data_IF_361140946742
#
_entry.id   IF_361140946742
#
_cell.length_a   1.000
_cell.length_b   1.000
_cell.length_c   1.000
_cell.angle_alpha   90.00
_cell.angle_beta   90.00
_cell.angle_gamma   90.00
#
_symmetry.space_group_name_H-M   'P 1'
#
loop_
_entity.id
_entity.type
_entity.pdbx_description
1 polymer ?
#
# COMPACT_ATOMS: atom_id res chain seq x y z
N UNK A 1 -23.37 -26.87 -31.29
CA UNK A 1 -21.81 -26.51 -31.06
C UNK A 1 -21.35 -25.46 -29.52
N UNK A 2 -20.62 -25.56 -28.86
CA UNK A 2 -20.74 -25.13 -27.73
C UNK A 2 -19.86 -23.41 -28.27
N UNK A 3 -20.31 -22.72 -27.53
CA UNK A 3 -20.36 -21.37 -27.93
C UNK A 3 -19.58 -21.07 -26.96
N UNK A 4 -18.10 -20.81 -27.37
CA UNK A 4 -17.16 -20.05 -26.75
C UNK A 4 -16.67 -18.92 -26.95
N UNK A 5 -16.20 -18.05 -26.20
CA UNK A 5 -16.09 -16.69 -25.98
C UNK A 5 -14.54 -16.62 -25.66
N UNK A 6 -13.73 -15.90 -26.64
CA UNK A 6 -11.86 -16.08 -26.62
C UNK A 6 -11.43 -14.50 -26.39
N UNK A 7 -11.23 -13.98 -25.37
CA UNK A 7 -10.92 -12.86 -24.81
C UNK A 7 -9.21 -12.87 -24.45
N UNK A 8 -8.73 -11.54 -24.12
CA UNK A 8 -7.49 -11.77 -24.08
C UNK A 8 -6.95 -11.28 -22.40
N UNK A 9 -6.06 -11.20 -21.64
CA UNK A 9 -6.15 -10.83 -20.27
C UNK A 9 -4.87 -10.22 -20.28
N UNK A 10 -4.71 -8.90 -19.47
CA UNK A 10 -3.20 -8.75 -19.33
C UNK A 10 -2.97 -7.72 -18.28
N UNK A 11 -1.94 -8.27 -17.63
CA UNK A 11 -0.96 -7.57 -16.75
C UNK A 11 0.17 -7.14 -16.61
N UNK A 12 0.16 -6.07 -16.73
CA UNK A 12 1.43 -5.33 -17.27
C UNK A 12 1.68 -5.67 -18.51
N UNK A 13 2.85 -6.44 -18.58
CA UNK A 13 3.34 -6.60 -20.50
C UNK A 13 2.64 -7.90 -20.50
N UNK A 14 2.13 -8.90 -19.53
CA UNK A 14 2.17 -10.22 -19.42
C UNK A 14 0.98 -10.32 -20.45
N UNK A 15 0.47 -10.74 -21.61
CA UNK A 15 -0.84 -10.76 -22.31
C UNK A 15 -1.08 -12.73 -22.80
N UNK A 16 -1.94 -13.02 -22.33
CA UNK A 16 -2.57 -14.37 -23.28
C UNK A 16 -4.05 -14.04 -23.56
N UNK A 17 -4.30 -15.09 -24.15
CA UNK A 17 -5.97 -15.59 -24.57
C UNK A 17 -6.17 -16.69 -24.04
N UNK A 18 -7.58 -16.45 -23.25
CA UNK A 18 -8.50 -17.36 -22.63
C UNK A 18 -9.51 -17.62 -23.75
N UNK A 19 -9.79 -18.56 -23.58
CA UNK A 19 -11.36 -19.32 -24.13
C UNK A 19 -12.06 -19.86 -23.16
N UNK A 20 -12.79 -19.58 -22.62
CA UNK A 20 -14.65 -19.63 -22.07
C UNK A 20 -15.33 -20.26 -22.60
N UNK A 21 -16.19 -21.19 -22.48
CA UNK A 21 -17.46 -21.25 -22.48
C UNK A 21 -18.57 -20.00 -22.16
N UNK A 22 -19.04 -19.67 -23.08
CA UNK A 22 -20.27 -18.36 -23.08
C UNK A 22 -21.15 -18.73 -21.89
N UNK A 23 -21.69 -19.89 -21.88
CA UNK A 23 -23.17 -20.03 -20.69
C UNK A 23 -22.48 -20.24 -19.54
N UNK A 24 -21.43 -20.13 -19.43
CA UNK A 24 -20.41 -20.41 -18.11
C UNK A 24 -19.67 -19.03 -17.57
N UNK A 25 -19.98 -18.09 -18.26
CA UNK A 25 -19.48 -16.75 -18.44
C UNK A 25 -20.08 -16.26 -17.28
N UNK A 26 -19.65 -16.33 -16.10
CA UNK A 26 -20.53 -14.96 -14.95
C UNK A 26 -18.81 -14.02 -14.10
N UNK A 27 -19.35 -12.99 -13.63
CA UNK A 27 -18.05 -12.19 -13.18
C UNK A 27 -17.10 -13.04 -11.89
N UNK A 28 -18.17 -13.84 -10.97
CA UNK A 28 -17.07 -15.08 -10.71
C UNK A 28 -16.48 -16.25 -11.45
N UNK A 29 -16.87 -16.41 -12.35
CA UNK A 29 -16.08 -17.15 -12.78
C UNK A 29 -14.76 -16.56 -13.89
N UNK A 30 -15.30 -15.07 -14.45
CA UNK A 30 -14.28 -14.28 -14.96
C UNK A 30 -13.09 -14.27 -14.07
N UNK A 31 -13.23 -13.83 -12.47
CA UNK A 31 -12.50 -13.49 -11.90
C UNK A 31 -11.69 -14.81 -10.91
N UNK A 32 -11.92 -15.89 -11.20
CA UNK A 32 -11.52 -16.95 -11.04
C UNK A 32 -10.68 -17.42 -11.97
N UNK A 33 -11.03 -16.96 -13.22
CA UNK A 33 -9.87 -17.54 -14.39
C UNK A 33 -8.95 -16.18 -14.51
N UNK A 34 -8.89 -14.67 -13.87
CA UNK A 34 -7.83 -14.16 -13.69
C UNK A 34 -6.94 -14.68 -12.70
N UNK A 35 -7.67 -14.98 -11.69
CA UNK A 35 -7.09 -15.21 -10.33
C UNK A 35 -5.67 -16.43 -10.76
N UNK A 36 -6.26 -17.37 -11.62
CA UNK A 36 -5.87 -18.29 -12.33
C UNK A 36 -4.25 -18.04 -12.70
N UNK A 37 -5.17 -17.04 -14.10
CA UNK A 37 -3.75 -16.68 -14.80
C UNK A 37 -2.89 -15.94 -14.16
N UNK A 38 -3.51 -15.20 -13.18
CA UNK A 38 -1.88 -14.84 -11.78
C UNK A 38 -1.29 -15.61 -11.46
N UNK A 39 -1.72 -16.47 -10.91
CA UNK A 39 -0.71 -17.63 -9.90
C UNK A 39 -0.09 -18.12 -11.17
N UNK A 40 -0.61 -18.66 -12.75
CA UNK A 40 0.13 -19.33 -13.52
C UNK A 40 1.49 -18.22 -14.43
N UNK A 41 1.15 -17.06 -14.20
CA UNK A 41 1.96 -16.28 -14.36
C UNK A 41 3.49 -15.77 -13.79
N UNK A 42 2.91 -15.63 -11.92
CA UNK A 42 3.61 -15.14 -11.30
C UNK A 42 3.03 -16.27 -10.35
N UNK A 43 4.12 -17.15 -10.20
CA UNK A 43 4.15 -17.67 -9.03
C UNK A 43 4.74 -17.22 -7.74
N UNK A 44 4.81 -18.00 -6.41
CA UNK A 44 4.62 -16.83 -5.50
C UNK A 44 4.40 -15.40 -5.36
N UNK A 45 3.42 -14.87 -5.30
CA UNK A 45 2.50 -13.40 -5.63
C UNK A 45 2.94 -13.13 -4.18
N UNK A 46 2.64 -13.89 -3.22
CA UNK A 46 2.76 -13.56 -1.52
C UNK A 46 1.63 -12.95 -1.69
N UNK A 47 -0.12 -12.92 -2.35
CA UNK A 47 -0.98 -12.40 -2.51
C UNK A 47 -2.04 -13.41 -1.85
N UNK A 48 -2.26 -13.11 -0.57
CA UNK A 48 -3.47 -13.50 0.04
C UNK A 48 -5.23 -12.93 -0.44
N UNK A 49 -5.84 -13.56 -0.56
CA UNK A 49 -7.18 -13.40 -1.19
C UNK A 49 -6.66 -11.99 -2.23
N UNK A 50 -6.59 -12.84 -3.30
CA UNK A 50 -7.01 -12.28 -4.72
C UNK A 50 -8.04 -12.16 -5.67
N UNK A 51 -8.75 -12.92 -5.17
CA UNK A 51 -9.91 -12.67 -5.65
C UNK A 51 -10.67 -11.31 -5.49
N UNK A 52 -10.46 -11.18 -3.98
CA UNK A 52 -10.92 -9.90 -3.63
C UNK A 52 -9.87 -8.33 -4.17
N UNK A 53 -8.46 -8.60 -4.38
CA UNK A 53 -7.71 -7.31 -5.09
C UNK A 53 -8.04 -7.18 -6.15
N UNK A 54 -8.22 -8.26 -7.19
CA UNK A 54 -8.32 -8.00 -8.93
C UNK A 54 -9.53 -7.06 -8.96
N UNK A 55 -9.18 -6.54 -9.73
CA UNK A 55 -10.25 -5.24 -10.70
C UNK A 55 -9.90 -5.87 -11.93
N UNK A 56 -11.31 -6.00 -13.17
CA UNK A 56 -11.16 -6.30 -14.05
C UNK A 56 -11.47 -5.15 -15.20
N UNK A 57 -11.09 -4.93 -15.54
CA UNK A 57 -10.88 -3.37 -16.81
C UNK A 57 -10.90 -3.79 -18.29
N UNK A 58 -11.91 -3.56 -19.00
CA UNK A 58 -12.33 -3.73 -20.29
C UNK A 58 -11.26 -2.31 -21.27
N UNK A 59 -10.77 -2.73 -22.39
CA UNK A 59 -10.24 -1.66 -23.06
C UNK A 59 -11.12 -0.98 -24.20
N UNK A 60 -11.69 0.31 -23.98
CA UNK A 60 -12.55 0.90 -24.85
C UNK A 60 -11.49 2.06 -25.36
N UNK A 61 -11.17 1.82 -26.68
CA UNK A 61 -10.53 3.39 -27.07
C UNK A 61 -11.22 4.05 -28.30
N UNK A 62 -12.19 3.76 -28.02
CA UNK A 62 -13.82 4.74 -28.14
C UNK A 62 -13.98 6.02 -27.58
N UNK A 63 -13.91 5.48 -26.40
CA UNK A 63 -14.49 6.37 -24.78
C UNK A 63 -13.14 7.11 -24.53
N UNK A 64 -13.45 8.12 -23.83
CA UNK A 64 -12.09 9.41 -23.32
C UNK A 64 -11.61 8.21 -21.97
N UNK A 65 -12.47 7.50 -21.46
CA UNK A 65 -12.13 6.73 -20.64
C UNK A 65 -11.82 5.57 -21.33
N UNK A 66 -10.42 5.11 -21.33
CA UNK A 66 -10.25 3.97 -21.92
C UNK A 66 -9.87 2.94 -21.04
N UNK A 67 -10.06 2.54 -20.13
CA UNK A 67 -10.04 1.43 -18.82
C UNK A 67 -11.72 1.72 -18.45
N UNK A 68 -11.99 0.85 -18.95
CA UNK A 68 -13.88 0.98 -18.33
C UNK A 68 -13.82 -0.54 -17.40
N UNK A 69 -14.27 -0.07 -16.37
CA UNK A 69 -14.48 -1.39 -15.25
C UNK A 69 -15.53 -2.46 -15.71
N UNK A 70 -15.00 -3.74 -15.49
CA UNK A 70 -16.08 -4.84 -15.94
C UNK A 70 -16.86 -4.85 -14.88
N UNK A 71 -18.38 -4.60 -15.10
CA UNK A 71 -19.72 -5.00 -14.19
C UNK A 71 -20.55 -6.15 -14.33
N UNK A 72 -20.24 -6.62 -15.61
CA UNK A 72 -21.03 -7.82 -15.98
C UNK A 72 -20.06 -8.81 -16.71
N UNK A 73 -20.70 -10.21 -17.35
CA UNK A 73 -19.82 -10.74 -17.97
C UNK A 73 -20.41 -10.48 -19.01
N UNK A 74 -21.24 -10.07 -19.50
CA UNK A 74 -21.60 -9.55 -20.60
C UNK A 74 -21.44 -8.37 -21.34
N UNK A 75 -20.10 -7.79 -20.94
CA UNK A 75 -19.22 -6.92 -21.03
C UNK A 75 -18.02 -7.32 -21.79
N UNK A 76 -17.85 -8.58 -21.52
CA UNK A 76 -16.86 -9.37 -21.78
C UNK A 76 -17.29 -10.44 -23.29
N UNK A 77 -16.78 -9.86 -24.59
CA UNK A 77 -16.91 -10.45 -25.67
C UNK A 77 -15.52 -11.18 -26.35
N UNK A 78 -15.90 -11.58 -27.39
CA UNK A 78 -14.99 -11.69 -28.62
C UNK A 78 -13.58 -10.93 -28.69
N UNK A 79 -12.28 -11.23 -28.72
CA UNK A 79 -11.30 -10.24 -28.64
C UNK A 79 -11.18 -9.15 -27.66
N UNK A 80 -12.19 -9.59 -26.39
CA UNK A 80 -12.25 -8.67 -25.56
C UNK A 80 -10.77 -8.29 -24.60
N UNK A 81 -10.12 -7.28 -24.88
CA UNK A 81 -8.91 -6.60 -23.84
C UNK A 81 -8.84 -6.88 -22.39
N UNK A 82 -8.69 -7.53 -21.62
CA UNK A 82 -9.41 -7.39 -19.99
C UNK A 82 -7.84 -6.97 -19.28
N UNK A 83 -7.96 -5.73 -19.03
CA UNK A 83 -6.56 -5.42 -17.83
C UNK A 83 -6.83 -6.20 -16.93
N UNK A 84 -6.05 -6.64 -15.95
CA UNK A 84 -5.99 -7.32 -14.18
C UNK A 84 -5.33 -6.60 -13.94
N UNK A 85 -5.93 -5.35 -12.76
CA UNK A 85 -5.34 -4.28 -11.57
C UNK A 85 -5.43 -5.20 -10.35
N UNK A 86 -4.22 -5.34 -9.52
CA UNK A 86 -4.14 -5.98 -8.44
C UNK A 86 -4.37 -4.14 -7.35
N UNK A 87 -5.50 -4.30 -6.48
CA UNK A 87 -5.33 -3.26 -5.62
C UNK A 87 -4.82 -3.48 -4.65
N UNK A 88 -3.79 -2.97 -3.68
CA UNK A 88 -2.84 -3.05 -3.42
C UNK A 88 -3.51 -2.60 -1.48
N UNK A 89 -4.99 -2.97 -1.62
CA UNK A 89 -5.83 -2.06 -0.40
C UNK A 89 -5.24 -3.51 0.73
N UNK A 90 -4.28 -2.98 1.64
CA UNK A 90 -4.42 -3.60 3.07
C UNK A 90 -5.13 -3.31 4.34
N UNK A 91 -6.45 -2.71 4.07
CA UNK A 91 -7.41 -2.51 4.65
C UNK A 91 -8.35 -3.92 4.55
N UNK A 92 -8.17 -4.90 3.52
CA UNK A 92 -8.88 -5.55 3.82
C UNK A 92 -8.17 -7.06 4.08
N UNK A 93 -7.20 -6.89 5.14
CA UNK A 93 -6.70 -7.69 5.90
C UNK A 93 -7.56 -7.74 7.45
N UNK A 94 -8.52 -7.90 7.61
CA UNK A 94 -9.08 -8.14 8.76
C UNK A 94 -9.78 -9.66 8.96
N UNK A 95 -9.47 -10.42 9.81
CA UNK A 95 -9.86 -11.85 10.03
C UNK A 95 -8.70 -12.80 10.35
N UNK A 96 -7.58 -12.93 11.48
CA UNK A 96 -7.05 -13.38 12.08
C UNK A 96 -6.46 -14.52 10.99
N UNK A 97 -5.02 -14.41 10.83
CA UNK A 97 -3.92 -15.36 10.87
C UNK A 97 -2.64 -14.87 10.84
N UNK A 98 -1.70 -14.52 11.39
CA UNK A 98 -0.41 -14.77 11.55
C UNK A 98 0.61 -14.64 10.01
N UNK A 99 0.25 -13.38 9.33
CA UNK A 99 1.10 -13.05 8.51
C UNK A 99 1.63 -11.75 8.77
N UNK A 100 2.84 -11.34 8.91
CA UNK A 100 3.89 -10.88 9.39
C UNK A 100 3.38 -9.41 8.89
N UNK A 101 3.32 -8.65 10.52
CA UNK A 101 2.51 -6.89 10.25
C UNK A 101 3.27 -6.22 8.98
N UNK A 102 2.66 -5.70 8.78
CA UNK A 102 2.93 -4.81 7.57
C UNK A 102 3.83 -3.75 8.08
N UNK A 103 4.77 -3.36 7.46
CA UNK A 103 5.86 -2.42 8.26
C UNK A 103 5.41 -1.29 8.48
N UNK A 104 5.15 -1.11 9.94
CA UNK A 104 4.73 -0.07 10.67
C UNK A 104 5.84 0.79 11.04
N UNK A 105 5.88 2.01 10.50
CA UNK A 105 6.87 3.07 11.13
C UNK A 105 6.21 3.51 12.50
N UNK A 106 7.34 3.65 13.37
CA UNK A 106 7.16 4.34 14.44
C UNK A 106 6.56 6.21 13.65
N UNK A 107 5.42 6.41 14.33
CA UNK A 107 5.17 8.35 14.86
C UNK A 107 6.19 8.70 16.05
N UNK A 108 7.69 9.05 15.53
CA UNK A 108 8.45 10.02 16.11
C UNK A 108 8.24 10.98 16.50
N UNK A 109 8.01 11.64 17.72
CA UNK A 109 7.85 13.23 17.99
C UNK A 109 8.52 13.42 19.26
N UNK A 110 9.15 14.47 18.66
CA UNK A 110 10.47 15.34 20.32
C UNK A 110 9.61 15.78 20.96
N UNK A 111 10.43 14.74 21.94
CA UNK A 111 10.02 14.79 23.32
C UNK A 111 10.70 14.96 24.17
N UNK A 112 10.80 16.04 25.67
CA UNK A 112 11.47 16.04 26.55
C UNK A 112 11.56 15.63 27.80
N UNK A 113 12.44 14.63 28.39
CA UNK A 113 12.10 13.85 29.74
C UNK A 113 12.19 14.39 30.63
N UNK A 114 11.53 14.27 31.81
CA UNK A 114 12.10 14.59 33.20
C UNK A 114 12.85 14.14 34.57
N UNK A 115 13.29 12.66 33.63
CA UNK A 115 14.26 11.80 34.33
C UNK A 115 14.83 10.95 33.35
N UNK A 116 16.18 10.59 33.77
CA UNK A 116 16.94 10.19 33.12
C UNK A 116 16.03 8.77 32.18
N UNK A 117 16.36 8.98 30.85
CA UNK A 117 15.86 7.81 29.69
C UNK A 117 16.85 7.16 28.83
N UNK A 118 16.92 6.24 28.31
CA UNK A 118 17.66 5.47 27.45
C UNK A 118 16.73 4.99 26.49
N UNK A 119 17.91 5.23 24.93
CA UNK A 119 17.34 4.51 23.94
C UNK A 119 16.84 3.02 24.13
N UNK A 120 15.98 2.68 23.37
CA UNK A 120 15.21 1.81 23.32
C UNK A 120 15.82 0.82 22.28
N UNK A 121 16.67 1.37 21.38
CA UNK A 121 17.61 0.70 20.42
C UNK A 121 18.99 0.76 20.58
N UNK A 122 19.47 1.53 21.37
CA UNK A 122 20.80 1.18 21.57
C UNK A 122 21.70 1.55 23.34
N UNK A 123 20.41 1.56 24.09
CA UNK A 123 20.80 0.96 25.23
C UNK A 123 21.44 2.59 26.05
N UNK A 124 21.57 3.33 25.24
CA UNK A 124 22.55 4.66 25.98
C UNK A 124 21.29 5.62 26.36
N UNK A 125 22.06 6.21 27.11
CA UNK A 125 21.59 7.58 27.91
C UNK A 125 20.83 8.29 26.74
N UNK A 126 19.73 9.20 27.12
CA UNK A 126 19.09 10.33 26.19
C UNK A 126 20.07 11.81 26.72
N UNK A 127 21.29 12.15 26.19
CA UNK A 127 22.08 13.04 27.39
C UNK A 127 21.34 14.39 26.74
N UNK A 128 20.96 15.59 27.65
CA UNK A 128 20.54 16.85 26.95
C UNK A 128 19.68 17.50 28.19
N UNK A 129 19.62 19.07 28.38
CA UNK A 129 18.60 19.32 29.09
C UNK A 129 17.11 19.64 28.75
N UNK A 130 16.97 19.74 27.48
CA UNK A 130 15.69 19.17 26.73
C UNK A 130 15.50 19.00 25.50
N UNK A 131 14.56 18.39 25.04
CA UNK A 131 14.21 17.59 23.73
C UNK A 131 15.88 16.56 23.32
N UNK A 132 15.64 15.98 24.43
CA UNK A 132 16.76 14.75 24.53
C UNK A 132 16.78 13.40 23.47
N UNK A 133 15.25 13.16 23.09
CA UNK A 133 15.12 12.64 22.62
C UNK A 133 13.93 12.53 21.55
N UNK A 134 13.61 11.43 20.51
CA UNK A 134 12.57 11.11 20.38
C UNK A 134 11.17 10.01 20.94
N UNK A 135 10.29 9.65 20.77
CA UNK A 135 9.21 8.88 21.83
C UNK A 135 8.17 9.11 20.47
N UNK A 136 7.61 7.71 20.45
CA UNK A 136 6.83 6.92 19.87
C UNK A 136 5.12 7.24 20.01
N UNK A 137 4.36 7.68 19.74
CA UNK A 137 3.49 8.33 20.03
C UNK A 137 2.43 6.59 20.06
N UNK A 138 2.62 5.84 19.08
CA UNK A 138 2.33 4.62 18.81
C UNK A 138 2.83 3.83 20.28
N UNK A 139 3.52 3.67 20.08
CA UNK A 139 4.28 2.30 21.08
C UNK A 139 4.92 2.89 22.28
N UNK A 140 5.25 4.15 22.81
CA UNK A 140 5.70 4.61 23.67
C UNK A 140 7.08 4.57 23.77
N UNK A 141 8.11 3.90 23.23
CA UNK A 141 9.16 3.50 23.06
C UNK A 141 9.92 4.92 23.05
N UNK A 142 11.40 4.95 23.12
CA UNK A 142 12.03 6.27 23.19
C UNK A 142 13.68 6.42 22.28
N UNK A 143 13.91 7.04 21.65
CA UNK A 143 15.13 6.82 20.52
C UNK A 143 15.78 7.91 20.80
N UNK A 144 17.31 8.20 20.29
CA UNK A 144 18.28 9.04 19.71
C UNK A 144 17.53 9.66 18.47
N UNK A 145 17.94 10.60 17.98
CA UNK A 145 17.64 11.01 16.53
C UNK A 145 18.67 10.51 15.59
N UNK A 146 19.62 10.08 15.67
CA UNK A 146 20.24 9.04 15.48
C UNK A 146 20.10 7.45 15.01
N UNK A 147 19.56 6.94 15.88
CA UNK A 147 18.71 5.91 16.62
C UNK A 147 17.80 5.68 15.53
N UNK A 148 16.63 6.61 15.24
CA UNK A 148 15.02 6.78 14.31
C UNK A 148 15.64 6.34 13.32
N UNK A 149 16.67 6.25 12.64
CA UNK A 149 16.83 6.13 11.01
C UNK A 149 17.32 4.59 10.66
N UNK A 150 17.68 4.00 12.36
CA UNK A 150 18.26 2.55 11.94
C UNK A 150 17.14 1.33 12.56
N UNK A 151 16.30 1.62 13.43
CA UNK A 151 14.54 1.38 14.02
C UNK A 151 14.01 0.91 13.10
N UNK A 152 14.07 -0.65 12.89
CA UNK A 152 12.65 -1.55 12.20
C UNK A 152 11.24 -0.92 12.05
N UNK A 153 10.59 -1.28 11.26
CA UNK A 153 9.42 -0.33 11.00
C UNK A 153 8.22 -1.87 11.74
N UNK A 154 8.46 -1.51 12.74
CA UNK A 154 7.44 -3.09 13.55
C UNK A 154 6.85 -2.53 14.69
N UNK A 155 5.99 -1.12 14.60
CA UNK A 155 5.62 -0.49 15.81
C UNK A 155 4.41 -0.81 16.30
N UNK A 156 3.79 -1.84 17.33
CA UNK A 156 3.30 -2.45 17.54
C UNK A 156 1.69 -1.85 17.98
N UNK A 157 1.31 -0.16 18.26
CA UNK A 157 0.21 0.01 19.01
C UNK A 157 -0.75 0.68 17.71
N UNK A 158 -2.08 0.67 17.88
CA UNK A 158 -3.29 1.02 16.97
C UNK A 158 -3.02 2.49 16.83
N UNK A 159 -2.44 3.23 15.44
CA UNK A 159 -2.75 4.95 15.82
C UNK A 159 -3.95 4.71 15.75
N UNK A 160 -4.58 6.07 16.61
CA UNK A 160 -6.11 6.46 16.49
C UNK A 160 -6.21 7.34 15.13
N UNK A 161 -7.06 6.97 14.05
CA UNK A 161 -7.17 7.55 12.76
C UNK A 161 -7.80 9.14 12.68
N UNK A 162 -7.15 9.93 12.93
CA UNK A 162 -7.69 11.51 12.09
C UNK A 162 -7.54 12.06 13.56
N UNK A 163 -6.52 13.09 13.83
CA UNK A 163 -6.63 14.50 13.77
C UNK A 163 -6.38 15.88 12.91
N UNK A 164 -7.48 15.62 12.24
CA UNK A 164 -7.46 17.20 11.63
C UNK A 164 -7.75 18.18 12.19
N UNK A 165 -6.97 19.04 11.78
CA UNK A 165 -7.13 20.66 12.33
C UNK A 165 -8.41 20.98 12.33
N UNK A 166 -9.19 21.00 13.62
CA UNK A 166 -9.72 21.96 14.39
C UNK A 166 -9.91 22.68 15.31
N UNK A 167 -10.10 23.95 15.47
CA UNK A 167 -10.00 25.11 15.94
C UNK A 167 -10.47 24.95 17.61
N UNK A 168 -9.18 26.49 18.40
CA UNK A 168 -9.46 27.22 19.03
C UNK A 168 -11.45 27.22 20.33
N UNK A 169 -11.18 26.96 21.48
CA UNK A 169 -11.52 28.02 22.51
C UNK A 169 -11.02 27.97 23.66
N UNK A 170 -10.33 29.48 24.01
CA UNK A 170 -9.60 29.96 25.31
C UNK A 170 -8.87 29.23 26.07
N UNK A 171 -7.81 30.26 26.84
CA UNK A 171 -7.57 31.46 26.83
C UNK A 171 -6.29 31.97 27.82
N UNK A 172 -5.76 32.80 27.67
CA UNK A 172 -4.72 33.92 28.16
C UNK A 172 -3.60 33.34 28.84
N UNK A 173 -2.32 33.80 28.88
CA UNK A 173 -1.47 34.81 28.53
C UNK A 173 -0.17 35.21 28.24
N UNK A 174 0.33 36.02 26.96
CA UNK A 174 1.84 36.75 27.45
C UNK A 174 3.05 36.15 27.59
N UNK A 175 4.10 36.08 27.06
CA UNK A 175 4.51 37.13 26.20
C UNK A 175 6.14 36.81 25.86
N UNK A 176 6.32 37.39 24.09
CA UNK A 176 7.68 37.50 23.80
C UNK A 176 8.34 37.08 22.70
N UNK A 177 8.04 37.46 21.48
CA UNK A 177 9.79 37.71 21.07
C UNK A 177 9.87 36.47 19.65
N UNK A 178 9.79 37.00 18.26
CA UNK A 178 10.35 36.40 17.29
C UNK A 178 10.44 35.50 16.59
N UNK A 179 10.44 35.19 14.99
CA UNK A 179 10.09 34.84 14.24
C UNK A 179 11.46 33.89 13.68
N UNK A 180 11.92 32.97 13.19
CA UNK A 180 11.94 33.17 11.84
C UNK A 180 11.48 31.86 10.96
N UNK A 181 11.13 31.99 9.85
CA UNK A 181 11.87 31.19 8.61
C UNK A 181 11.25 29.42 8.04
N UNK A 182 11.02 29.77 6.52
CA UNK A 182 11.15 28.52 5.74
C UNK A 182 10.35 28.03 5.95
N UNK A 183 9.96 27.13 4.51
CA UNK A 183 9.31 26.03 3.76
C UNK A 183 10.75 25.37 3.21
N UNK A 184 10.08 24.06 4.34
CA UNK A 184 10.59 23.09 3.48
C UNK A 184 9.96 22.09 2.20
N UNK A 185 10.58 22.02 1.36
CA UNK A 185 10.06 21.05 0.69
C UNK A 185 10.89 19.56 0.76
N UNK A 186 10.52 18.59 0.56
CA UNK A 186 11.12 17.65 0.64
C UNK A 186 10.11 15.86 0.93
N UNK A 187 9.60 15.80 0.39
CA UNK A 187 8.53 14.89 0.26
C UNK A 187 9.62 13.36 0.18
N UNK A 188 9.55 12.57 0.57
CA UNK A 188 10.50 11.31 0.43
C UNK A 188 9.62 10.19 1.10
N UNK A 189 8.73 9.60 0.64
CA UNK A 189 8.02 8.45 0.46
C UNK A 189 8.50 7.15 0.02
N UNK A 190 8.86 6.09 -0.18
CA UNK A 190 8.78 5.23 -0.37
C UNK A 190 9.22 3.90 0.48
N UNK A 191 8.54 2.74 0.80
CA UNK A 191 9.61 1.61 0.86
C UNK A 191 8.50 0.30 0.48
N UNK A 192 7.45 1.02 -0.94
CA UNK A 192 6.19 0.17 -1.76
C UNK A 192 6.76 -0.46 -2.32
N UNK A 193 8.36 -0.40 -2.79
CA UNK A 193 8.86 -0.54 -4.42
C UNK A 193 9.03 -2.00 -4.32
N UNK A 194 8.85 -2.78 -3.88
CA UNK A 194 9.42 -4.28 -3.98
C UNK A 194 8.30 -5.05 -5.13
N UNK A 195 7.19 -4.70 -4.77
CA UNK A 195 5.79 -5.47 -5.59
C UNK A 195 5.62 -4.92 -7.45
N UNK A 196 6.05 -3.32 -7.16
CA UNK A 196 6.16 -2.57 -8.58
C UNK A 196 7.35 -2.79 -9.40
N UNK A 197 8.68 -3.10 -8.12
CA UNK A 197 9.93 -3.65 -9.07
C UNK A 197 9.58 -4.75 -9.68
N UNK A 198 9.52 -5.94 -8.87
CA UNK A 198 9.09 -7.18 -8.83
C UNK A 198 8.32 -7.20 -10.33
N UNK A 199 6.91 -6.57 -10.67
CA UNK A 199 6.25 -6.12 -11.51
C UNK A 199 7.17 -5.63 -12.96
N UNK A 200 7.79 -4.26 -12.81
CA UNK A 200 8.61 -4.14 -13.52
C UNK A 200 10.17 -4.43 -13.95
N UNK A 201 10.38 -5.57 -13.29
CA UNK A 201 11.00 -6.17 -13.74
C UNK A 201 10.19 -7.43 -14.59
N UNK A 202 9.63 -8.23 -14.53
CA UNK A 202 8.94 -8.99 -15.33
C UNK A 202 8.40 -8.45 -16.69
N UNK A 203 8.60 -6.96 -16.65
CA UNK A 203 8.56 -5.93 -17.58
C UNK A 203 9.81 -5.89 -18.72
N UNK A 204 10.88 -6.09 -17.73
CA UNK A 204 12.32 -6.37 -18.18
C UNK A 204 13.13 -6.96 -18.82
N UNK A 205 12.38 -8.22 -18.73
CA UNK A 205 13.53 -9.42 -18.86
C UNK A 205 13.18 -9.83 -19.74
N UNK A 206 12.24 -9.37 -21.31
CA UNK A 206 11.85 -10.14 -22.09
C UNK A 206 12.38 -9.30 -23.62
N UNK A 207 13.26 -8.48 -23.54
CA UNK A 207 14.40 -7.84 -24.43
C UNK A 207 15.79 -8.08 -24.29
N UNK A 208 15.80 -9.76 -24.24
CA UNK A 208 17.40 -10.66 -24.14
C UNK A 208 17.44 -11.93 -24.89
#
# INVERSE_FOLDING_TARGET
MEDDVTFLFQLGVVRDAVAAPAHLLTLAHLKDLAVKFVHDKIPDNGLNRLSDRILLFRHDYCSPNVLQLINSASDVTDETLVEIVLTANPLLCDGGAEVAPAPRPHALSVHSYKAPTFCDFCGEMLFGLVRQGLKCEGCGLNYHKRCAVKVPSNCTCPVPAGAGSAGSAGARRVSGGRSPSRASTHSHASHDDSLVRRLARLVTDKDS
#
